data_IF_228934108395
#
_entry.id   IF_228934108395
#
_cell.length_a   1.000
_cell.length_b   1.000
_cell.length_c   1.000
_cell.angle_alpha   90.00
_cell.angle_beta   90.00
_cell.angle_gamma   90.00
#
_symmetry.space_group_name_H-M   'P 1'
#
loop_
_entity.id
_entity.type
_entity.pdbx_description
1 polymer ?
#
# COMPACT_ATOMS: atom_id res chain seq x y z
N UNK A 1 -25.65 -13.39 -3.09
CA UNK A 1 -24.25 -12.64 -2.62
C UNK A 1 -24.30 -11.11 -2.96
N UNK A 2 -24.73 -10.41 -2.01
CA UNK A 2 -24.81 -8.73 -1.74
C UNK A 2 -23.75 -8.15 -1.13
N UNK A 3 -23.01 -7.01 -1.86
CA UNK A 3 -21.84 -6.13 -1.95
C UNK A 3 -20.92 -6.63 -0.77
N UNK A 4 -20.11 -8.12 -1.17
CA UNK A 4 -19.19 -8.12 -0.19
C UNK A 4 -17.98 -7.06 -1.29
N UNK A 5 -18.36 -6.17 -2.25
CA UNK A 5 -16.71 -5.77 -2.52
C UNK A 5 -16.40 -4.74 -1.87
N UNK A 6 -15.12 -5.19 -1.62
CA UNK A 6 -13.99 -3.56 -0.29
C UNK A 6 -14.44 -2.25 -1.30
N UNK A 7 -15.21 -1.46 -0.83
CA UNK A 7 -15.36 -0.37 -0.73
C UNK A 7 -14.38 0.50 -0.38
N UNK A 8 -13.46 1.35 -1.69
CA UNK A 8 -12.89 2.92 -1.28
C UNK A 8 -13.36 3.60 -1.32
N UNK A 9 -13.01 4.49 0.02
CA UNK A 9 -13.43 5.73 0.31
C UNK A 9 -12.43 7.29 0.02
N UNK A 10 -11.28 6.52 0.21
CA UNK A 10 -10.60 7.53 -0.15
C UNK A 10 -9.09 7.26 -0.64
N UNK A 11 -8.72 7.97 -1.64
CA UNK A 11 -6.76 7.56 -1.89
C UNK A 11 -6.40 9.24 -1.73
N UNK A 12 -4.92 9.26 -0.90
CA UNK A 12 -4.13 9.75 -0.56
C UNK A 12 -2.75 10.04 -1.25
N UNK A 13 -2.38 10.74 -1.86
CA UNK A 13 -0.35 10.95 -1.99
C UNK A 13 0.24 10.58 -1.09
N UNK A 14 0.94 9.82 -1.04
CA UNK A 14 2.10 9.97 -0.16
C UNK A 14 3.39 9.86 -0.54
N UNK A 15 4.54 9.75 0.20
CA UNK A 15 6.17 10.14 -0.27
C UNK A 15 6.97 8.57 -0.68
N UNK A 16 6.77 9.02 -2.15
CA UNK A 16 7.44 7.75 -2.73
C UNK A 16 8.74 7.73 -2.75
N UNK A 17 9.60 6.31 -2.74
CA UNK A 17 10.84 6.18 -2.20
C UNK A 17 12.13 6.64 -3.57
N UNK A 18 11.58 6.88 -4.34
CA UNK A 18 12.09 7.80 -5.19
C UNK A 18 12.70 6.77 -6.05
N UNK A 19 12.82 5.25 -5.91
CA UNK A 19 13.38 4.35 -6.70
C UNK A 19 12.56 4.24 -8.39
N UNK A 20 13.37 3.59 -9.12
CA UNK A 20 13.14 3.48 -10.60
C UNK A 20 13.32 4.84 -11.28
N UNK A 21 12.45 4.74 -12.59
CA UNK A 21 12.52 5.38 -13.53
C UNK A 21 11.10 6.68 -13.18
N UNK A 22 10.35 5.76 -12.71
CA UNK A 22 9.12 6.92 -11.93
C UNK A 22 8.71 6.12 -10.66
N UNK A 23 7.98 6.88 -9.87
CA UNK A 23 7.68 6.30 -8.28
C UNK A 23 6.60 7.09 -8.37
N UNK A 24 5.40 6.17 -7.63
CA UNK A 24 4.40 7.17 -6.96
C UNK A 24 3.83 6.97 -5.81
N UNK A 25 3.51 6.81 -4.66
CA UNK A 25 3.30 6.58 -3.52
C UNK A 25 1.37 7.08 -3.57
N UNK A 26 0.78 6.17 -2.57
CA UNK A 26 -0.32 6.67 -2.26
C UNK A 26 -1.10 6.06 -0.63
N UNK A 27 -1.86 6.44 -0.12
CA UNK A 27 -2.78 5.01 0.96
C UNK A 27 -4.31 5.37 0.59
N UNK A 28 -4.14 3.87 0.51
CA UNK A 28 -5.88 4.02 0.09
C UNK A 28 -6.51 3.63 1.53
N UNK A 29 -7.88 4.10 1.63
CA UNK A 29 -8.72 3.72 2.69
C UNK A 29 -10.13 3.05 2.32
N UNK A 30 -10.34 2.11 2.53
CA UNK A 30 -11.58 1.46 2.72
C UNK A 30 -12.34 0.94 4.05
N UNK A 31 -13.34 0.19 3.40
CA UNK A 31 -14.15 -0.85 4.43
C UNK A 31 -14.24 -2.35 3.78
N UNK A 32 -13.76 -3.01 4.73
CA UNK A 32 -13.74 -4.91 4.85
C UNK A 32 -14.58 -4.93 5.94
N UNK A 33 -15.58 -5.97 5.98
CA UNK A 33 -16.37 -6.27 7.25
C UNK A 33 -16.96 -5.37 7.94
N UNK A 34 -16.98 -4.20 7.27
CA UNK A 34 -17.40 -3.46 8.30
C UNK A 34 -16.56 -2.61 9.11
N UNK A 35 -15.19 -2.59 9.08
CA UNK A 35 -14.27 -2.43 9.39
C UNK A 35 -13.08 -1.36 8.33
N UNK A 36 -12.59 -0.23 9.11
CA UNK A 36 -12.09 0.73 8.20
C UNK A 36 -10.71 0.12 7.95
N UNK A 37 -10.35 0.32 6.91
CA UNK A 37 -8.54 -0.35 6.74
C UNK A 37 -8.00 0.74 5.74
N UNK A 38 -7.24 0.61 6.18
CA UNK A 38 -5.86 1.64 5.11
C UNK A 38 -5.07 0.71 4.58
N UNK A 39 -4.52 0.66 3.47
CA UNK A 39 -3.75 0.15 2.42
C UNK A 39 -2.32 1.64 2.00
N UNK A 40 -1.23 1.20 2.27
CA UNK A 40 -0.20 1.70 1.98
C UNK A 40 0.41 0.95 0.54
N UNK A 41 0.44 1.93 -0.86
CA UNK A 41 0.98 1.27 -1.87
C UNK A 41 2.04 2.28 -2.35
N UNK A 42 3.06 1.58 -3.33
CA UNK A 42 4.00 2.14 -3.89
C UNK A 42 4.18 1.26 -5.19
N UNK A 43 4.23 2.51 -6.15
CA UNK A 43 4.36 1.84 -7.94
C UNK A 43 5.61 2.17 -8.15
N UNK A 44 6.43 1.30 -8.80
CA UNK A 44 7.87 1.65 -9.32
C UNK A 44 7.94 1.00 -10.72
N UNK A 45 8.33 1.77 -11.43
CA UNK A 45 8.74 1.75 -12.72
C UNK A 45 10.30 1.74 -13.32
N UNK A 46 10.66 0.29 -13.71
CA UNK A 46 12.26 0.20 -14.04
C UNK A 46 11.82 0.00 -16.06
N UNK A 47 12.12 0.65 -17.05
CA UNK A 47 11.72 0.28 -18.19
C UNK A 47 10.59 0.00 -18.12
N UNK A 48 10.31 -1.15 -18.91
CA UNK A 48 8.60 -1.62 -18.85
C UNK A 48 8.29 -2.57 -18.34
N UNK A 49 9.00 -2.70 -16.89
CA UNK A 49 8.51 -3.19 -15.69
C UNK A 49 7.76 -2.26 -14.60
N UNK A 50 6.25 -2.39 -14.41
CA UNK A 50 5.72 -2.14 -12.87
C UNK A 50 5.86 -2.90 -11.82
N UNK A 51 6.43 -2.34 -10.82
CA UNK A 51 6.54 -3.27 -9.43
C UNK A 51 5.65 -2.38 -8.33
N UNK A 52 5.24 -3.34 -7.81
CA UNK A 52 3.74 -2.68 -6.93
C UNK A 52 4.35 -3.19 -5.29
N UNK A 53 4.39 -2.13 -4.53
CA UNK A 53 4.49 -2.79 -3.15
C UNK A 53 3.40 -2.14 -2.56
N UNK A 54 3.28 -3.15 -1.42
CA UNK A 54 1.90 -2.69 -0.36
C UNK A 54 2.22 -3.29 1.12
N UNK A 55 2.02 -2.54 1.82
CA UNK A 55 1.73 -2.83 3.37
C UNK A 55 -0.36 -2.91 3.64
N UNK A 56 -0.21 -3.74 4.57
CA UNK A 56 -1.82 -3.82 5.35
C UNK A 56 -1.22 -4.06 6.74
N UNK A 57 -2.11 -3.73 7.67
CA UNK A 57 -1.89 -4.14 9.22
C UNK A 57 -2.98 -5.14 9.52
N UNK A 58 -2.64 -6.22 9.51
CA UNK A 58 -3.89 -6.93 9.47
C UNK A 58 -4.58 -7.24 11.00
N UNK A 59 -3.67 -6.74 12.08
CA UNK A 59 -4.20 -5.98 13.48
C UNK A 59 -5.72 -5.89 13.71
N UNK A 60 -6.40 -4.97 12.36
CA UNK A 60 -7.20 -3.93 12.10
C UNK A 60 -8.60 -4.88 12.01
N UNK A 61 -8.57 -6.45 11.81
CA UNK A 61 -8.98 -7.23 11.71
C UNK A 61 -9.18 -7.98 13.13
N UNK A 62 -8.66 -7.76 14.06
CA UNK A 62 -8.59 -8.75 15.40
C UNK A 62 -9.73 -7.67 16.18
N UNK A 63 -10.63 -8.12 17.10
CA UNK A 63 -11.37 -7.84 18.10
C UNK A 63 -10.71 -6.46 18.84
N UNK A 64 -9.72 -7.18 19.33
CA UNK A 64 -8.70 -5.87 20.17
C UNK A 64 -7.92 -5.12 19.63
N UNK A 65 -7.62 -5.14 18.48
CA UNK A 65 -6.34 -4.74 17.50
C UNK A 65 -6.66 -2.96 17.43
N UNK A 66 -5.51 -2.48 18.07
CA UNK A 66 -4.99 -1.18 18.15
C UNK A 66 -4.18 -0.91 16.73
N UNK A 67 -4.57 -0.89 15.71
CA UNK A 67 -3.49 -1.00 14.71
C UNK A 67 -2.35 0.20 14.64
N UNK A 68 -1.22 -0.19 15.25
CA UNK A 68 -0.53 0.80 14.97
C UNK A 68 0.18 1.50 14.13
N UNK A 69 0.54 2.88 13.61
CA UNK A 69 1.22 3.33 12.33
C UNK A 69 1.96 2.39 11.82
N UNK A 70 1.73 2.66 10.44
CA UNK A 70 2.81 1.47 9.76
C UNK A 70 2.71 2.08 8.12
N UNK A 71 3.86 1.44 7.11
CA UNK A 71 3.88 1.78 5.81
C UNK A 71 4.52 1.00 5.13
N UNK A 72 5.10 1.37 4.16
CA UNK A 72 6.39 0.70 3.46
C UNK A 72 7.53 1.57 4.00
N UNK A 73 8.99 0.70 4.30
CA UNK A 73 9.98 1.01 4.21
C UNK A 73 11.01 1.49 3.21
N UNK A 74 11.00 2.98 2.87
CA UNK A 74 11.77 3.19 1.64
C UNK A 74 13.18 2.47 1.17
N UNK A 75 13.89 2.09 2.02
CA UNK A 75 15.18 1.21 1.70
C UNK A 75 14.51 -0.14 1.46
N UNK A 76 13.58 -0.76 2.48
CA UNK A 76 13.16 -2.10 1.21
C UNK A 76 12.60 -1.89 0.01
N UNK A 77 11.62 -0.69 -0.39
CA UNK A 77 11.32 -0.75 -1.71
C UNK A 77 12.90 -0.64 -2.87
N UNK A 78 13.51 0.63 -2.27
CA UNK A 78 15.34 0.38 -3.65
C UNK A 78 15.60 -0.48 -3.33
N UNK A 79 15.65 -1.54 -2.16
CA UNK A 79 16.33 -3.40 -2.41
C UNK A 79 16.23 -3.47 -2.80
N UNK A 80 14.56 -3.77 -3.58
CA UNK A 80 13.47 -4.41 -4.25
C UNK A 80 13.34 -4.32 -5.42
N UNK A 81 13.63 -2.65 -5.76
CA UNK A 81 13.43 -2.35 -7.11
C UNK A 81 14.76 -2.61 -8.39
N UNK A 82 15.81 -2.64 -7.03
CA UNK A 82 17.14 -2.94 -7.63
C UNK A 82 17.12 -3.99 -8.29
N UNK A 83 16.36 -4.85 -8.23
CA UNK A 83 16.74 -6.11 -8.25
C UNK A 83 16.18 -6.12 -10.04
N UNK A 84 15.32 -5.28 -10.09
CA UNK A 84 14.68 -5.14 -11.41
C UNK A 84 15.78 -4.03 -12.65
N UNK A 85 16.80 -3.63 -11.90
CA UNK A 85 17.56 -3.13 -12.94
C UNK A 85 18.18 -3.99 -13.72
#
# INVERSE_FOLDING_TARGET
>A
MKDDAQKFTKVEAEKASGSGDESVAFAVTGVADGDKIVVHGEAVRHGSTVATYYSMNLAAFLADGKPKEYGIPAELVKAQAGKLA
#
